data_IF_775895589559
#
_entry.id   IF_775895589559
#
_cell.length_a   1.000
_cell.length_b   1.000
_cell.length_c   1.000
_cell.angle_alpha   90.00
_cell.angle_beta   90.00
_cell.angle_gamma   90.00
#
_symmetry.space_group_name_H-M   'P 1'
#
loop_
_entity.id
_entity.type
_entity.pdbx_description
1 polymer ?
#
# COMPACT_ATOMS: atom_id res chain seq x y z
N UNK A 1 31.91 7.70 -14.23
CA UNK A 1 31.24 7.64 -12.21
C UNK A 1 30.15 6.71 -12.67
N UNK A 2 30.15 5.57 -12.17
CA UNK A 2 28.91 4.80 -12.14
C UNK A 2 27.64 4.99 -11.01
N UNK A 3 26.39 5.42 -11.48
CA UNK A 3 25.80 6.06 -10.02
C UNK A 3 25.29 4.90 -9.24
N UNK A 4 25.97 5.15 -8.00
CA UNK A 4 25.52 4.07 -6.93
C UNK A 4 23.81 4.39 -7.05
N UNK A 5 23.42 3.34 -7.58
CA UNK A 5 21.65 3.25 -7.03
C UNK A 5 21.20 2.40 -5.80
N UNK A 6 20.80 3.51 -4.66
CA UNK A 6 20.37 3.08 -3.75
C UNK A 6 19.08 2.46 -3.86
N UNK A 7 18.85 1.21 -2.72
CA UNK A 7 17.61 0.74 -3.10
C UNK A 7 16.68 1.03 -2.03
N UNK A 8 15.35 1.50 -2.82
CA UNK A 8 14.23 2.33 -2.11
C UNK A 8 14.03 1.85 -0.34
N UNK A 9 13.79 1.16 -0.69
CA UNK A 9 13.55 0.12 0.84
C UNK A 9 14.72 0.43 1.89
N UNK A 10 16.06 0.19 1.43
CA UNK A 10 17.24 0.49 2.24
C UNK A 10 16.74 2.20 2.60
N UNK A 11 16.97 2.94 2.19
CA UNK A 11 16.76 4.61 2.43
C UNK A 11 15.64 4.30 3.15
N UNK A 12 14.42 4.21 2.73
CA UNK A 12 13.47 4.35 3.56
C UNK A 12 13.33 3.39 4.98
N UNK A 13 13.96 2.37 5.29
CA UNK A 13 13.93 2.05 6.26
C UNK A 13 15.41 2.72 7.56
N UNK A 14 16.12 3.70 7.06
CA UNK A 14 16.95 4.82 7.69
C UNK A 14 16.25 5.38 8.16
N UNK A 15 15.00 6.06 7.17
CA UNK A 15 14.85 7.28 7.58
C UNK A 15 13.46 6.81 8.51
N UNK A 16 12.64 6.08 8.49
CA UNK A 16 12.09 5.86 9.76
C UNK A 16 12.50 5.01 10.83
N UNK A 17 14.17 5.12 11.23
CA UNK A 17 14.30 5.18 12.55
C UNK A 17 14.43 6.66 13.11
N UNK A 18 14.00 7.82 12.15
CA UNK A 18 14.25 9.31 13.32
C UNK A 18 12.85 8.81 13.86
N UNK A 19 12.59 9.77 14.52
CA UNK A 19 11.29 9.83 14.94
C UNK A 19 10.35 10.78 14.82
N UNK A 20 10.50 12.20 14.10
CA UNK A 20 9.38 12.69 13.69
C UNK A 20 8.97 12.35 12.18
N UNK A 21 10.44 11.87 11.57
CA UNK A 21 10.15 11.17 10.44
C UNK A 21 8.91 10.58 10.32
N UNK A 22 9.20 9.36 11.09
CA UNK A 22 8.05 7.96 10.86
C UNK A 22 7.04 8.38 11.80
N UNK A 23 6.58 9.65 12.67
CA UNK A 23 5.69 10.41 12.76
C UNK A 23 4.68 11.12 11.45
N UNK A 24 5.76 11.60 11.14
CA UNK A 24 4.41 12.33 9.88
C UNK A 24 4.25 11.45 8.63
N UNK A 25 5.69 9.98 8.43
CA UNK A 25 4.98 8.97 7.97
C UNK A 25 3.59 8.40 8.09
N UNK A 26 3.75 8.00 9.22
CA UNK A 26 2.50 6.97 10.03
C UNK A 26 1.23 7.77 9.56
N UNK A 27 1.21 9.61 10.18
CA UNK A 27 0.09 10.55 9.96
C UNK A 27 -0.45 10.53 8.49
N UNK A 28 0.90 10.41 7.41
CA UNK A 28 0.34 10.40 6.17
C UNK A 28 -0.45 8.74 5.38
N UNK A 29 -0.09 7.83 6.37
CA UNK A 29 -0.36 6.55 6.13
C UNK A 29 -2.22 6.21 6.70
N UNK A 30 -2.69 7.02 6.81
CA UNK A 30 -3.91 6.89 7.55
C UNK A 30 -4.95 7.36 6.02
N UNK A 31 -4.48 7.84 4.82
CA UNK A 31 -5.39 7.92 3.90
C UNK A 31 -5.59 6.36 3.19
N UNK A 32 -4.09 5.86 3.27
CA UNK A 32 -3.91 4.59 2.32
C UNK A 32 -4.35 3.32 4.02
N UNK A 33 -4.83 3.27 5.13
CA UNK A 33 -4.77 2.57 5.77
C UNK A 33 -6.03 1.73 5.65
N UNK A 34 -7.18 1.71 4.91
CA UNK A 34 -8.49 1.12 4.03
C UNK A 34 -7.96 0.46 2.93
N UNK A 35 -6.65 1.02 1.94
CA UNK A 35 -6.71 0.54 1.07
C UNK A 35 -5.63 -0.81 1.63
N UNK A 36 -4.69 -0.67 2.52
CA UNK A 36 -3.91 -1.27 3.16
C UNK A 36 -4.55 -2.76 3.60
N UNK A 37 -5.85 -2.61 4.49
CA UNK A 37 -6.48 -3.85 5.05
C UNK A 37 -7.34 -4.42 4.24
N UNK A 38 -7.71 -3.78 3.08
CA UNK A 38 -8.91 -4.71 1.57
C UNK A 38 -7.53 -5.25 0.77
N UNK A 39 -6.16 -4.74 0.27
CA UNK A 39 -5.43 -5.64 -0.27
C UNK A 39 -4.98 -7.20 0.93
N UNK A 40 -5.06 -6.28 1.93
CA UNK A 40 -3.94 -7.53 2.48
C UNK A 40 -5.42 -9.01 3.32
N UNK A 41 -6.60 -8.10 3.38
CA UNK A 41 -7.61 -9.28 3.26
C UNK A 41 -7.94 -10.25 2.21
N UNK A 42 -7.68 -9.24 1.22
CA UNK A 42 -7.79 -10.03 -0.16
C UNK A 42 -6.77 -10.66 -0.30
N UNK A 43 -5.58 -10.96 -0.35
CA UNK A 43 -4.28 -11.53 -0.51
C UNK A 43 -4.37 -12.78 0.58
N UNK A 44 -5.01 -12.50 1.59
CA UNK A 44 -5.15 -13.61 2.91
C UNK A 44 -6.24 -14.68 2.60
N UNK A 45 -7.35 -14.15 1.70
CA UNK A 45 -8.30 -15.38 0.96
C UNK A 45 -7.80 -15.74 -0.18
N UNK A 46 -6.65 -15.52 -1.01
CA UNK A 46 -5.88 -15.90 -2.32
C UNK A 46 -6.61 -15.48 -2.97
N UNK A 47 -7.91 -13.89 -3.02
CA UNK A 47 -8.56 -13.62 -4.26
C UNK A 47 -8.05 -12.71 -4.91
N UNK A 48 -8.05 -12.72 -6.37
CA UNK A 48 -7.46 -11.62 -7.08
C UNK A 48 -8.64 -10.23 -7.16
N UNK A 49 -7.95 -9.36 -7.46
CA UNK A 49 -9.25 -7.95 -7.72
C UNK A 49 -10.21 -8.14 -8.26
N UNK A 50 -10.29 -9.39 -9.22
CA UNK A 50 -11.63 -9.56 -10.18
C UNK A 50 -12.39 -10.62 -9.15
N UNK A 51 -11.78 -11.58 -8.25
CA UNK A 51 -12.55 -12.36 -7.44
C UNK A 51 -13.41 -11.63 -5.98
N UNK A 52 -12.42 -10.58 -5.85
CA UNK A 52 -13.43 -9.47 -4.82
C UNK A 52 -14.11 -8.60 -5.37
N UNK A 53 -13.79 -8.14 -6.33
CA UNK A 53 -15.39 -7.54 -7.01
C UNK A 53 -16.85 -8.02 -7.30
N UNK A 54 -16.63 -9.25 -8.23
CA UNK A 54 -17.19 -10.36 -7.79
C UNK A 54 -18.14 -11.07 -6.75
N UNK A 55 -17.39 -11.01 -5.78
CA UNK A 55 -17.93 -10.92 -4.40
C UNK A 55 -18.79 -10.16 -3.43
N UNK A 56 -18.06 -9.00 -3.83
CA UNK A 56 -19.20 -7.89 -3.53
C UNK A 56 -20.42 -6.66 -3.83
N UNK A 57 -20.08 -7.32 -5.62
CA UNK A 57 -21.07 -7.55 -6.65
C UNK A 57 -20.61 -5.58 -7.20
N UNK A 58 -19.55 -5.33 -7.58
CA UNK A 58 -18.73 -4.03 -8.01
C UNK A 58 -17.73 -4.48 -9.33
N UNK A 59 -17.20 -3.57 -9.63
CA UNK A 59 -16.43 -3.66 -11.14
C UNK A 59 -14.47 -4.04 -10.76
N UNK A 60 -14.04 -4.60 -11.24
CA UNK A 60 -12.60 -4.97 -10.99
C UNK A 60 -11.55 -3.42 -10.79
N UNK A 61 -12.12 -2.24 -11.74
CA UNK A 61 -11.30 -0.90 -12.22
C UNK A 61 -11.95 -0.30 -10.61
N UNK A 62 -13.48 -0.18 -10.15
CA UNK A 62 -13.44 0.03 -8.83
C UNK A 62 -12.96 -0.56 -7.61
N UNK A 63 -12.82 -2.11 -7.39
CA UNK A 63 -11.84 -2.38 -6.18
C UNK A 63 -10.10 -1.83 -6.63
N UNK A 64 -9.67 -1.88 -7.81
CA UNK A 64 -8.26 -1.12 -8.07
C UNK A 64 -8.01 0.18 -7.45
N UNK A 65 -9.22 1.06 -7.88
CA UNK A 65 -9.13 2.58 -7.60
C UNK A 65 -9.07 2.70 -6.16
N UNK A 66 -9.75 1.52 -5.43
CA UNK A 66 -10.26 1.49 -3.92
C UNK A 66 -8.83 1.29 -3.27
N UNK A 67 -8.26 0.11 -3.88
CA UNK A 67 -6.94 -0.10 -3.50
C UNK A 67 -5.48 0.41 -3.80
N UNK A 68 -5.72 1.72 -4.76
CA UNK A 68 -4.78 2.15 -4.76
C UNK A 68 -4.65 3.22 -4.13
N UNK A 69 -5.90 4.25 -3.72
CA UNK A 69 -5.93 5.54 -2.88
C UNK A 69 -6.38 6.33 -3.79
N UNK A 70 -6.74 6.56 -4.58
CA UNK A 70 -6.99 7.09 -5.65
C UNK A 70 -8.56 7.59 -5.84
#
# INVERSE_FOLDING_TARGET
MKLKTKDFNSLLNKELKKEDFKKEYDALSNEFTLAKEIIKLRKKRNLTQKDLAEKIGTSQPAIARIESGN
#
